data_IF_462406353304
#
_entry.id   IF_462406353304
#
_cell.length_a   1.000
_cell.length_b   1.000
_cell.length_c   1.000
_cell.angle_alpha   90.00
_cell.angle_beta   90.00
_cell.angle_gamma   90.00
#
_symmetry.space_group_name_H-M   'P 1'
#
loop_
_entity.id
_entity.type
_entity.pdbx_description
1 polymer ?
#
# COMPACT_ATOMS: atom_id res chain seq x y z
N UNK A 1 7.32 65.57 -12.18
CA UNK A 1 7.11 63.99 -12.99
C UNK A 1 6.47 64.63 -14.38
N UNK A 2 6.71 63.75 -15.81
CA UNK A 2 5.65 64.66 -16.73
C UNK A 2 4.77 63.61 -17.14
N UNK A 3 3.68 63.84 -17.74
CA UNK A 3 2.38 63.08 -18.11
C UNK A 3 3.03 62.28 -18.74
N UNK A 4 3.72 62.57 -19.67
CA UNK A 4 4.44 61.30 -20.47
C UNK A 4 5.02 60.07 -20.21
N UNK A 5 5.16 60.19 -19.14
CA UNK A 5 6.79 59.36 -18.39
C UNK A 5 5.38 58.35 -17.60
N UNK A 6 4.68 59.41 -17.20
CA UNK A 6 3.48 58.35 -16.27
C UNK A 6 2.84 57.51 -17.09
N UNK A 7 2.18 57.81 -19.00
CA UNK A 7 1.72 56.94 -19.45
C UNK A 7 2.34 56.05 -19.58
N UNK A 8 4.05 55.62 -20.08
CA UNK A 8 5.05 54.65 -20.27
C UNK A 8 4.92 53.92 -19.46
N UNK A 9 4.83 53.86 -17.79
CA UNK A 9 5.06 53.86 -16.89
C UNK A 9 3.61 52.97 -16.68
N UNK A 10 2.74 53.10 -16.96
CA UNK A 10 1.22 52.66 -17.15
C UNK A 10 1.02 51.43 -17.94
N UNK A 11 1.64 51.75 -19.14
CA UNK A 11 1.52 50.64 -20.27
C UNK A 11 2.52 49.63 -19.33
N UNK A 12 3.68 49.68 -19.06
CA UNK A 12 4.64 48.79 -19.09
C UNK A 12 3.88 47.92 -17.79
N UNK A 13 3.39 48.42 -16.71
CA UNK A 13 1.90 47.89 -15.89
C UNK A 13 1.15 47.04 -16.51
N UNK A 14 0.77 47.46 -17.35
CA UNK A 14 -0.46 46.84 -17.50
C UNK A 14 -0.27 45.61 -18.84
N UNK A 15 0.95 45.85 -19.45
CA UNK A 15 1.60 44.65 -20.17
C UNK A 15 2.16 43.61 -19.45
N UNK A 16 2.36 43.96 -18.36
CA UNK A 16 3.20 43.35 -16.95
C UNK A 16 2.25 42.67 -16.48
N UNK A 17 1.02 42.78 -16.29
CA UNK A 17 -0.44 42.39 -15.34
C UNK A 17 -1.50 41.43 -16.22
N UNK A 18 -0.82 42.18 -17.59
CA UNK A 18 -1.54 41.20 -19.14
C UNK A 18 -0.56 39.60 -18.97
N UNK A 19 0.64 39.87 -19.07
CA UNK A 19 1.51 38.26 -18.63
C UNK A 19 1.31 37.42 -17.25
N UNK A 20 1.60 38.42 -16.52
CA UNK A 20 0.65 37.46 -15.10
C UNK A 20 -0.08 36.91 -14.74
N UNK A 21 -1.17 37.50 -15.73
CA UNK A 21 -2.45 36.78 -15.95
C UNK A 21 -2.30 35.81 -16.61
N UNK A 22 -1.57 36.01 -17.49
CA UNK A 22 -1.33 34.47 -18.41
C UNK A 22 -1.03 33.43 -18.18
N UNK A 23 -0.06 33.99 -17.48
CA UNK A 23 0.55 33.02 -16.84
C UNK A 23 0.31 32.22 -15.01
N UNK A 24 -0.38 33.16 -14.64
CA UNK A 24 -1.84 32.20 -13.70
C UNK A 24 -2.79 31.08 -14.05
N UNK A 25 -3.15 31.73 -15.53
CA UNK A 25 -4.02 30.97 -15.84
C UNK A 25 -3.52 29.48 -16.14
N UNK A 26 -2.21 29.82 -16.80
CA UNK A 26 -1.23 28.17 -16.88
C UNK A 26 -1.16 27.02 -15.83
N UNK A 27 -0.69 28.22 -14.54
CA UNK A 27 0.19 27.60 -13.19
C UNK A 27 -1.74 26.95 -12.70
N UNK A 28 -2.46 27.63 -13.39
CA UNK A 28 -3.75 26.92 -12.38
C UNK A 28 -4.35 25.60 -13.02
N UNK A 29 -3.99 25.53 -14.19
CA UNK A 29 -4.45 24.45 -14.97
C UNK A 29 -3.61 23.28 -15.07
N UNK A 30 -2.06 23.80 -14.66
CA UNK A 30 -1.19 22.91 -14.38
C UNK A 30 -1.37 22.00 -12.70
N UNK A 31 -1.63 23.05 -11.95
CA UNK A 31 -1.85 22.54 -10.42
C UNK A 31 -3.34 21.60 -11.14
N UNK A 32 -4.15 21.56 -11.66
CA UNK A 32 -5.10 20.62 -11.41
C UNK A 32 -5.26 19.70 -11.74
N UNK A 33 -4.14 19.97 -13.57
CA UNK A 33 -3.69 18.54 -13.62
C UNK A 33 -3.13 17.58 -12.84
N UNK A 34 -1.98 18.07 -12.08
CA UNK A 34 -1.30 17.24 -11.01
C UNK A 34 -1.81 16.77 -9.99
N UNK A 35 -2.91 17.43 -9.45
CA UNK A 35 -4.45 17.15 -8.26
C UNK A 35 -4.83 15.98 -8.62
N UNK A 36 -4.96 15.66 -10.04
CA UNK A 36 -5.69 15.08 -10.86
C UNK A 36 -4.73 13.20 -10.70
N UNK A 37 -3.72 14.01 -11.62
CA UNK A 37 -3.09 12.91 -11.30
C UNK A 37 -2.03 12.13 -9.71
N UNK A 38 -2.50 12.92 -8.76
CA UNK A 38 -1.65 12.09 -7.68
C UNK A 38 -3.03 11.45 -7.17
N UNK A 39 -4.15 12.34 -6.93
CA UNK A 39 -5.51 11.24 -7.19
C UNK A 39 -5.74 10.18 -7.31
N UNK A 40 -5.40 9.75 -8.47
CA UNK A 40 -5.23 8.50 -9.42
C UNK A 40 -4.05 7.66 -8.82
N UNK A 41 -3.34 7.93 -8.89
CA UNK A 41 -1.76 7.43 -7.91
C UNK A 41 -2.20 7.16 -6.99
N UNK A 42 -2.86 7.56 -5.99
CA UNK A 42 -3.46 7.35 -4.76
C UNK A 42 -4.24 6.13 -4.39
N UNK A 43 -4.96 6.45 -5.36
CA UNK A 43 -5.59 4.62 -5.54
C UNK A 43 -5.64 3.96 -6.16
N UNK A 44 -4.57 4.22 -6.89
CA UNK A 44 -3.76 2.84 -7.91
C UNK A 44 -2.86 1.97 -6.08
N UNK A 45 -1.82 2.97 -6.06
CA UNK A 45 -1.32 2.53 -4.50
C UNK A 45 -2.33 1.95 -3.56
N UNK A 46 -3.07 2.00 -3.21
CA UNK A 46 -3.91 1.76 -2.35
C UNK A 46 -4.50 0.75 -2.67
N UNK A 47 -4.88 0.32 -4.17
CA UNK A 47 -5.89 -1.04 -4.48
C UNK A 47 -4.84 -1.69 -4.34
N UNK A 48 -3.53 -1.50 -4.73
CA UNK A 48 -2.16 -2.22 -5.04
C UNK A 48 -1.54 -2.82 -3.38
N UNK A 49 -1.74 -2.26 -2.92
CA UNK A 49 -1.54 -2.02 -1.22
C UNK A 49 -2.25 -3.61 -0.68
N UNK A 50 -3.88 -2.90 -0.79
CA UNK A 50 -4.76 -3.86 -0.60
C UNK A 50 -4.71 -5.04 -1.20
N UNK A 51 -4.37 -5.54 -2.20
CA UNK A 51 -4.06 -7.04 -3.18
C UNK A 51 -2.84 -7.59 -2.38
N UNK A 52 -1.71 -6.88 -2.39
CA UNK A 52 -0.23 -7.60 -1.70
C UNK A 52 -0.95 -7.67 -0.58
N UNK A 53 -1.24 -7.04 0.40
CA UNK A 53 -1.08 -7.10 1.88
C UNK A 53 -2.89 -8.62 2.27
N UNK A 54 -3.63 -8.29 1.14
CA UNK A 54 -5.14 -9.54 1.20
C UNK A 54 -5.37 -10.38 1.53
N UNK A 55 -3.79 -11.53 1.72
CA UNK A 55 -4.09 -13.04 2.18
C UNK A 55 -2.85 -12.77 3.28
N UNK A 56 -2.61 -11.52 3.82
CA UNK A 56 -1.47 -11.46 4.76
C UNK A 56 -2.26 -11.56 6.15
N UNK A 57 -1.91 -12.39 7.14
CA UNK A 57 -2.46 -12.97 8.59
C UNK A 57 -1.46 -11.96 9.88
N UNK A 58 -2.40 -10.39 10.48
CA UNK A 58 -1.67 -9.92 10.96
C UNK A 58 -1.74 -10.56 12.72
N UNK A 59 -0.61 -11.77 13.19
CA UNK A 59 -0.89 -12.08 14.50
C UNK A 59 -0.35 -11.13 15.07
N UNK A 60 -1.32 -10.75 16.74
CA UNK A 60 -1.06 -9.75 17.88
C UNK A 60 -1.29 -10.54 18.79
N UNK A 61 0.04 -9.51 20.02
CA UNK A 61 0.43 -10.36 21.20
C UNK A 61 0.96 -11.30 21.17
N UNK A 62 1.63 -11.88 20.61
CA UNK A 62 2.70 -12.91 20.67
C UNK A 62 4.09 -11.80 21.29
N UNK A 63 4.56 -12.41 22.63
CA UNK A 63 5.61 -12.51 23.19
C UNK A 63 7.35 -11.79 22.13
N UNK A 64 7.73 -11.15 22.87
CA UNK A 64 8.84 -10.76 22.11
C UNK A 64 9.82 -11.85 22.48
N UNK A 65 10.40 -12.44 21.04
CA UNK A 65 11.82 -13.67 21.17
C UNK A 65 10.91 -15.16 21.82
N UNK A 66 9.79 -15.03 21.42
CA UNK A 66 9.13 -16.48 21.58
C UNK A 66 8.92 -17.55 20.24
N UNK A 67 9.33 -16.60 19.23
CA UNK A 67 9.06 -17.54 18.14
C UNK A 67 10.42 -17.86 17.78
N UNK A 68 11.67 -17.59 17.96
CA UNK A 68 13.11 -18.46 18.09
C UNK A 68 13.59 -18.04 16.92
N UNK A 69 14.44 -19.03 16.29
CA UNK A 69 14.78 -18.76 15.73
C UNK A 69 14.21 -19.28 13.85
N UNK A 70 13.23 -20.28 14.02
CA UNK A 70 11.85 -20.98 13.71
C UNK A 70 10.66 -20.07 13.16
N UNK A 71 10.49 -19.06 12.65
CA UNK A 71 9.06 -18.49 12.76
C UNK A 71 7.84 -19.25 11.39
N UNK A 72 8.41 -19.82 11.04
CA UNK A 72 7.28 -20.77 10.42
C UNK A 72 7.04 -21.83 11.12
N UNK A 73 7.71 -22.56 12.01
CA UNK A 73 7.48 -23.71 13.01
C UNK A 73 6.70 -23.16 13.98
N UNK A 74 6.64 -21.78 14.89
CA UNK A 74 6.35 -21.27 15.79
C UNK A 74 4.70 -21.15 14.93
N UNK A 75 4.32 -20.21 14.01
CA UNK A 75 3.30 -20.17 13.24
C UNK A 75 2.24 -21.65 13.04
N UNK A 76 3.07 -22.43 12.53
CA UNK A 76 2.22 -23.64 12.72
C UNK A 76 1.97 -24.07 13.80
N UNK A 77 2.40 -23.84 15.08
CA UNK A 77 2.27 -24.90 16.02
C UNK A 77 1.37 -23.71 16.80
N UNK A 78 1.41 -22.24 16.72
CA UNK A 78 -0.03 -21.48 17.23
C UNK A 78 -0.94 -21.81 16.09
N UNK A 79 -0.94 -22.09 14.80
CA UNK A 79 -2.56 -22.30 14.18
C UNK A 79 -3.02 -23.66 14.56
N UNK A 80 -2.61 -24.70 14.73
CA UNK A 80 -2.69 -25.72 14.91
C UNK A 80 -3.51 -26.15 16.13
N UNK A 81 -2.97 -25.07 17.66
CA UNK A 81 -3.11 -24.86 18.78
C UNK A 81 -4.64 -24.23 18.70
N UNK A 82 -4.87 -23.00 18.37
CA UNK A 82 -6.10 -22.36 18.14
C UNK A 82 -7.13 -23.34 17.30
N UNK A 83 -6.66 -23.93 16.42
CA UNK A 83 -7.31 -24.82 15.27
C UNK A 83 -8.22 -25.70 15.91
N UNK A 84 -7.98 -26.05 17.18
CA UNK A 84 -7.95 -27.28 17.63
C UNK A 84 -9.22 -26.91 18.94
N UNK A 85 -8.63 -25.77 19.57
CA UNK A 85 -9.68 -25.07 20.38
C UNK A 85 -11.04 -24.84 19.47
N UNK A 86 -11.16 -24.35 18.47
CA UNK A 86 -12.10 -23.87 17.11
C UNK A 86 -12.97 -25.03 17.09
N UNK A 87 -12.68 -26.21 17.64
CA UNK A 87 -13.47 -27.47 17.20
C UNK A 87 -13.43 -27.98 15.56
N UNK A 88 -12.79 -27.32 14.67
CA UNK A 88 -12.76 -26.71 13.32
C UNK A 88 -11.67 -28.41 12.87
N UNK A 89 -10.62 -28.94 13.53
CA UNK A 89 -10.04 -30.24 12.98
C UNK A 89 -10.85 -31.15 13.55
N UNK A 90 -11.78 -31.96 13.21
CA UNK A 90 -11.79 -33.26 13.09
C UNK A 90 -10.38 -34.16 12.79
N UNK A 91 -9.92 -34.71 13.82
CA UNK A 91 -8.61 -35.26 13.67
C UNK A 91 -8.57 -36.05 12.44
N UNK A 92 -7.61 -36.03 10.82
CA UNK A 92 -7.95 -37.14 9.99
C UNK A 92 -6.42 -37.65 10.38
N UNK A 93 -7.00 -39.09 11.54
CA UNK A 93 -6.09 -40.16 11.63
C UNK A 93 -5.51 -40.19 10.11
N UNK A 94 -4.14 -39.86 10.15
CA UNK A 94 -3.12 -40.71 9.12
C UNK A 94 -3.24 -42.39 9.74
N UNK A 95 -3.57 -43.22 8.17
CA UNK A 95 -3.63 -44.42 8.40
C UNK A 95 -2.09 -44.86 8.19
N UNK A 96 -1.97 -45.67 9.09
CA UNK A 96 -0.55 -46.05 9.20
C UNK A 96 -0.08 -46.74 7.96
N UNK A 97 1.28 -46.65 7.52
CA UNK A 97 1.81 -47.14 6.38
C UNK A 97 1.47 -48.60 6.73
N UNK A 98 1.11 -49.59 6.16
CA UNK A 98 0.71 -51.04 5.78
C UNK A 98 2.35 -51.36 5.86
N UNK A 99 2.91 -52.31 7.04
CA UNK A 99 3.86 -52.95 7.26
C UNK A 99 3.55 -54.01 5.89
N UNK A 100 4.94 -53.50 4.96
CA UNK A 100 5.34 -54.50 3.62
C UNK A 100 6.02 -55.70 4.41
N UNK A 101 5.09 -57.14 4.34
CA UNK A 101 6.03 -58.34 4.96
C UNK A 101 7.17 -58.36 3.80
N UNK A 102 8.42 -58.17 4.28
CA UNK A 102 9.52 -58.88 3.24
C UNK A 102 9.11 -60.46 3.15
N UNK A 103 9.09 -60.45 1.84
CA UNK A 103 9.07 -62.00 1.32
C UNK A 103 10.58 -62.58 1.35
N UNK A 104 11.08 -63.22 2.28
CA UNK A 104 11.79 -64.38 2.07
C UNK A 104 11.66 -64.66 0.89
N UNK A 105 13.23 -64.60 0.10
CA UNK A 105 13.64 -65.98 -0.63
C UNK A 105 14.76 -65.78 -1.70
#
# INVERSE_FOLDING_TARGET
>A
MDLRNINICVKEVEDSTASNQGDSKVLKTQVGELQALTTNLQALLEDHEGRSRRNNILILGVPKLTEGHAVDLFVKDLILKELQWSGLIMFVEQPRAREHPLSRS
#
